data_IF_573476268793
#
_entry.id   IF_573476268793
#
_cell.length_a   1.000
_cell.length_b   1.000
_cell.length_c   1.000
_cell.angle_alpha   90.00
_cell.angle_beta   90.00
_cell.angle_gamma   90.00
#
_symmetry.space_group_name_H-M   'P 1'
#
loop_
_entity.id
_entity.type
_entity.pdbx_description
1 polymer ?
#
# COMPACT_ATOMS: atom_id res chain seq x y z
N UNK A 1 -11.08 6.17 18.50
CA UNK A 1 -11.56 4.79 19.13
C UNK A 1 -10.83 3.97 19.08
N UNK A 2 -10.78 2.95 19.67
CA UNK A 2 -9.70 2.02 19.97
C UNK A 2 -9.95 0.84 18.93
N UNK A 3 -9.25 0.49 18.46
CA UNK A 3 -9.08 -0.38 16.93
C UNK A 3 -8.83 -1.74 17.93
N UNK A 4 -9.79 -2.31 18.23
CA UNK A 4 -9.23 -3.97 18.80
C UNK A 4 -10.21 -5.11 18.31
N UNK A 5 -11.04 -4.73 17.29
CA UNK A 5 -11.86 -5.32 16.44
C UNK A 5 -10.77 -6.08 15.37
N UNK A 6 -9.82 -5.81 14.75
CA UNK A 6 -9.51 -6.72 14.26
C UNK A 6 -8.24 -7.96 14.53
N UNK A 7 -8.20 -8.14 16.20
CA UNK A 7 -7.59 -8.82 16.84
C UNK A 7 -8.84 -10.01 17.49
N UNK A 8 -9.97 -9.19 17.44
CA UNK A 8 -10.86 -10.05 17.73
C UNK A 8 -11.68 -10.86 16.94
N UNK A 9 -11.86 -10.31 15.79
CA UNK A 9 -12.63 -10.88 14.37
C UNK A 9 -11.16 -11.79 14.06
N UNK A 10 -9.89 -12.14 13.86
CA UNK A 10 -8.36 -12.56 12.97
C UNK A 10 -8.63 -13.53 14.11
N UNK A 11 -8.96 -13.92 16.12
CA UNK A 11 -8.64 -15.03 16.55
C UNK A 11 -10.06 -15.84 16.16
N UNK A 12 -11.00 -15.13 15.99
CA UNK A 12 -12.45 -16.14 15.75
C UNK A 12 -11.86 -16.97 14.57
N UNK A 13 -12.03 -16.30 13.35
CA UNK A 13 -11.67 -16.56 12.35
C UNK A 13 -10.50 -17.63 12.23
N UNK A 14 -9.31 -17.08 12.65
CA UNK A 14 -8.55 -18.75 12.37
C UNK A 14 -8.83 -19.64 13.21
N UNK A 15 -9.46 -20.01 14.17
CA UNK A 15 -9.86 -20.77 15.40
C UNK A 15 -10.69 -21.63 14.53
N UNK A 16 -11.06 -20.97 13.64
CA UNK A 16 -12.98 -21.37 13.01
C UNK A 16 -12.25 -22.75 11.39
N UNK A 17 -11.00 -21.63 10.88
CA UNK A 17 -10.29 -22.32 9.90
C UNK A 17 -9.94 -23.39 10.20
N UNK A 18 -9.32 -23.27 11.16
CA UNK A 18 -8.19 -24.46 11.77
C UNK A 18 -8.83 -25.49 12.03
N UNK A 19 -10.01 -26.39 11.78
CA UNK A 19 -11.11 -27.06 12.22
C UNK A 19 -10.14 -28.17 12.99
N UNK A 20 -8.64 -29.21 12.62
CA UNK A 20 -8.00 -29.58 12.93
C UNK A 20 -7.47 -29.14 14.54
N UNK A 21 -6.64 -28.23 14.73
CA UNK A 21 -6.16 -27.26 16.12
C UNK A 21 -6.76 -25.24 16.43
N UNK A 22 -7.87 -25.85 16.85
CA UNK A 22 -8.51 -24.37 17.29
C UNK A 22 -7.65 -23.65 17.65
N UNK A 23 -6.88 -23.94 18.63
CA UNK A 23 -5.92 -22.92 19.63
C UNK A 23 -4.64 -22.63 18.74
N UNK A 24 -4.01 -23.25 18.00
CA UNK A 24 -2.91 -23.11 16.63
C UNK A 24 -3.66 -21.35 15.46
N UNK A 25 -4.95 -22.02 15.05
CA UNK A 25 -5.99 -21.04 14.61
C UNK A 25 -5.62 -19.61 15.08
N UNK A 26 -6.54 -20.26 16.38
CA UNK A 26 -6.48 -18.29 17.08
C UNK A 26 -5.26 -17.60 17.49
N UNK A 27 -4.28 -18.39 17.78
CA UNK A 27 -2.67 -17.48 17.79
C UNK A 27 -2.45 -17.24 16.50
N UNK A 28 -2.49 -18.32 15.28
CA UNK A 28 -2.41 -17.69 14.11
C UNK A 28 -2.98 -16.14 13.47
N UNK A 29 -4.58 -16.59 13.96
CA UNK A 29 -5.57 -15.40 13.65
C UNK A 29 -5.42 -13.78 14.41
N UNK A 30 -5.14 -14.06 15.51
CA UNK A 30 -4.79 -12.91 16.51
C UNK A 30 -3.55 -12.53 16.11
N UNK A 31 -2.11 -12.77 15.92
CA UNK A 31 -1.19 -12.50 15.02
C UNK A 31 -1.64 -11.35 13.87
N UNK A 32 -1.93 -12.51 13.14
CA UNK A 32 -2.94 -11.51 11.81
C UNK A 32 -3.65 -10.03 11.99
N UNK A 33 -4.67 -10.63 13.05
CA UNK A 33 -5.31 -9.54 13.51
C UNK A 33 -4.43 -8.64 14.07
N UNK A 34 -4.10 -8.30 15.06
CA UNK A 34 -2.47 -7.86 15.45
C UNK A 34 -2.10 -6.52 14.51
N UNK A 35 -1.41 -7.82 13.10
CA UNK A 35 -0.93 -7.19 12.29
C UNK A 35 -1.77 -6.13 10.97
N UNK A 36 -2.93 -6.23 10.66
CA UNK A 36 -4.21 -5.99 10.51
C UNK A 36 -4.51 -4.22 11.38
N UNK A 37 -4.83 -4.75 12.78
CA UNK A 37 -4.54 -3.58 13.67
C UNK A 37 -3.54 -2.61 14.15
N UNK A 38 -2.42 -3.18 13.84
CA UNK A 38 -1.41 -2.02 13.84
C UNK A 38 -0.82 -1.50 12.84
N UNK A 39 -2.01 -1.07 11.58
CA UNK A 39 -1.90 0.04 10.60
C UNK A 39 -0.86 -0.19 9.54
N UNK A 40 -0.62 -1.19 9.84
CA UNK A 40 0.87 -1.69 8.33
C UNK A 40 0.51 -1.17 7.06
N UNK A 41 -0.87 -1.10 7.00
CA UNK A 41 -1.37 -0.50 5.29
C UNK A 41 -1.69 1.41 5.33
N UNK A 42 -1.95 1.44 6.44
CA UNK A 42 -2.25 3.29 6.97
C UNK A 42 -0.45 3.96 6.95
N UNK A 43 0.36 3.16 7.63
CA UNK A 43 2.30 3.49 7.48
C UNK A 43 2.41 3.89 5.88
N UNK A 44 2.11 2.95 4.96
CA UNK A 44 1.87 2.57 3.18
C UNK A 44 1.24 3.98 2.75
N UNK A 45 -0.24 4.58 3.24
CA UNK A 45 -0.59 5.61 2.43
C UNK A 45 0.23 6.77 2.71
N UNK A 46 0.72 7.33 3.91
CA UNK A 46 1.56 8.00 4.48
C UNK A 46 2.83 8.70 3.74
N UNK A 47 3.66 7.17 3.52
CA UNK A 47 4.91 7.49 2.87
C UNK A 47 5.24 7.49 1.18
N UNK A 48 5.34 8.70 1.28
CA UNK A 48 5.66 8.92 -0.57
C UNK A 48 6.47 7.81 -1.31
N UNK A 49 7.35 7.36 -0.40
CA UNK A 49 8.54 6.62 -0.95
C UNK A 49 7.50 4.96 -1.04
N UNK A 50 6.76 4.82 -0.25
CA UNK A 50 5.72 3.41 -0.18
C UNK A 50 4.68 4.02 -1.70
N UNK A 51 4.47 4.82 -2.24
CA UNK A 51 3.87 5.15 -3.18
C UNK A 51 4.15 4.46 -4.44
N UNK A 52 5.80 4.80 -4.72
CA UNK A 52 6.45 4.24 -5.66
C UNK A 52 7.02 3.07 -5.61
N UNK A 53 6.64 2.23 -4.36
CA UNK A 53 7.00 0.95 -3.96
C UNK A 53 8.34 0.78 -3.28
N UNK A 54 9.24 2.04 -3.26
CA UNK A 54 10.33 1.90 -2.45
C UNK A 54 10.27 2.14 -0.92
N UNK A 55 11.47 2.18 -0.23
CA UNK A 55 12.29 2.34 0.97
C UNK A 55 12.17 3.62 0.75
N UNK A 56 12.79 3.87 2.22
CA UNK A 56 12.86 5.38 2.59
C UNK A 56 14.31 5.67 2.13
N UNK A 57 15.28 4.73 2.04
CA UNK A 57 16.54 4.65 2.20
C UNK A 57 17.17 4.60 0.32
N UNK A 58 16.06 4.87 -0.51
CA UNK A 58 16.01 4.51 -1.52
C UNK A 58 17.02 5.35 -2.48
N UNK A 59 17.40 5.21 -2.97
CA UNK A 59 18.80 6.44 -4.17
C UNK A 59 17.79 7.00 -4.86
N UNK A 60 18.26 8.35 -5.40
CA UNK A 60 17.66 9.00 -6.48
C UNK A 60 17.28 8.09 -7.80
N UNK A 61 18.19 7.77 -8.21
CA UNK A 61 18.33 6.99 -9.34
C UNK A 61 17.13 6.00 -9.40
N UNK A 62 16.74 5.16 -8.17
CA UNK A 62 15.96 4.04 -7.94
C UNK A 62 14.47 4.97 -8.07
N UNK A 63 14.41 6.36 -7.58
CA UNK A 63 13.35 7.14 -7.16
C UNK A 63 13.08 7.54 -8.64
N UNK A 64 13.80 7.66 -9.77
CA UNK A 64 13.35 8.46 -10.72
C UNK A 64 12.84 7.03 -11.88
N UNK A 65 13.59 5.52 -11.82
CA UNK A 65 13.64 4.62 -12.08
C UNK A 65 11.99 4.55 -12.18
N UNK A 66 11.15 4.24 -10.67
CA UNK A 66 10.10 3.81 -10.24
C UNK A 66 9.34 4.59 -10.94
N UNK A 67 9.24 6.06 -10.33
CA UNK A 67 8.53 6.99 -11.01
C UNK A 67 8.09 6.81 -12.89
N UNK A 68 9.27 6.56 -13.45
CA UNK A 68 8.99 6.76 -15.06
C UNK A 68 8.76 5.82 -15.13
N UNK A 69 8.49 4.23 -14.71
CA UNK A 69 7.98 3.27 -15.05
C UNK A 69 6.50 2.86 -14.81
N UNK A 70 6.51 4.12 -13.25
CA UNK A 70 4.92 3.78 -12.90
C UNK A 70 4.13 4.90 -13.56
N UNK A 71 4.22 5.76 -13.95
CA UNK A 71 3.76 6.89 -15.38
C UNK A 71 3.18 6.07 -16.36
N UNK A 72 4.69 4.97 -16.93
CA UNK A 72 4.02 4.65 -17.78
C UNK A 72 3.00 3.52 -17.72
N UNK A 73 3.02 2.51 -16.81
CA UNK A 73 1.62 1.87 -16.52
C UNK A 73 0.49 2.24 -16.23
N UNK A 74 0.85 3.77 -15.77
CA UNK A 74 -0.43 4.44 -15.12
C UNK A 74 -1.52 5.67 -16.14
N UNK A 75 -0.18 5.84 -17.52
CA UNK A 75 -0.48 6.86 -18.17
C UNK A 75 -2.29 6.45 -19.47
N UNK A 76 -3.04 7.90 -18.84
CA UNK A 76 -4.34 7.11 -19.07
C UNK A 76 -4.02 7.55 -20.68
N UNK A 77 -3.11 8.11 -21.80
CA UNK A 77 -3.09 7.78 -23.09
C UNK A 77 -2.80 6.46 -23.84
N UNK A 78 -2.38 5.48 -22.39
CA UNK A 78 -1.84 4.08 -22.86
C UNK A 78 -3.18 3.45 -22.70
N UNK A 79 -4.25 3.95 -22.67
CA UNK A 79 -5.33 3.25 -21.89
C UNK A 79 -6.49 3.80 -23.09
N UNK A 80 -6.38 3.23 -24.80
CA UNK A 80 -7.44 3.70 -25.29
C UNK A 80 -8.87 2.44 -25.45
N UNK A 81 -9.74 3.00 -25.31
CA UNK A 81 -11.11 2.08 -25.30
C UNK A 81 -11.26 1.61 -24.13
N UNK A 82 -11.15 1.75 -22.91
CA UNK A 82 -11.64 1.06 -21.52
C UNK A 82 -12.30 2.04 -21.27
N UNK A 83 -12.90 0.84 -20.58
CA UNK A 83 -14.16 1.42 -19.68
C UNK A 83 -14.01 3.46 -18.93
N UNK A 84 -14.67 4.13 -18.42
CA UNK A 84 -14.31 5.52 -18.04
C UNK A 84 -13.56 5.05 -16.47
N UNK A 85 -14.28 4.11 -16.03
CA UNK A 85 -14.09 3.87 -14.49
C UNK A 85 -12.55 3.20 -14.66
N UNK A 86 -12.29 2.56 -15.45
CA UNK A 86 -10.70 2.42 -15.13
C UNK A 86 -9.70 3.27 -15.74
N UNK A 87 -10.33 4.58 -16.79
CA UNK A 87 -9.88 5.62 -16.95
C UNK A 87 -9.62 6.66 -15.59
N UNK A 88 -10.75 6.43 -14.68
CA UNK A 88 -10.43 7.90 -13.36
C UNK A 88 -10.02 7.13 -12.45
N UNK A 89 -9.37 5.45 -12.32
CA UNK A 89 -8.79 4.79 -11.62
C UNK A 89 -7.19 5.21 -11.83
N UNK A 90 -6.82 5.16 -12.96
CA UNK A 90 -5.30 5.27 -13.82
C UNK A 90 -4.65 6.59 -13.58
N UNK A 91 -5.77 7.78 -13.93
CA UNK A 91 -5.83 9.08 -13.61
C UNK A 91 -5.36 9.53 -12.13
N UNK A 92 -6.53 8.30 -11.39
CA UNK A 92 -6.48 9.05 -9.62
C UNK A 92 -4.70 8.67 -9.29
N UNK A 93 -4.56 7.06 -9.80
CA UNK A 93 -3.21 6.70 -9.39
C UNK A 93 -1.95 7.09 -9.75
N UNK A 94 -2.11 8.32 -10.91
CA UNK A 94 -1.16 8.92 -11.60
C UNK A 94 -0.97 10.10 -10.86
N UNK A 95 -1.92 10.41 -10.39
CA UNK A 95 -2.22 11.79 -9.58
C UNK A 95 -1.59 11.68 -7.90
N UNK A 96 -1.38 10.31 -7.33
CA UNK A 96 -0.81 10.04 -6.50
C UNK A 96 0.85 9.41 -6.40
N UNK A 97 1.18 9.11 -7.63
CA UNK A 97 2.43 8.76 -8.05
C UNK A 97 2.84 10.58 -8.27
N UNK A 98 2.27 11.32 -9.42
CA UNK A 98 2.70 12.25 -9.05
C UNK A 98 3.28 13.42 -7.95
N UNK A 99 1.97 13.68 -6.89
CA UNK A 99 2.51 14.01 -5.41
C UNK A 99 3.19 13.53 -4.70
N UNK A 100 3.86 11.80 -4.88
CA UNK A 100 4.78 11.43 -3.85
C UNK A 100 5.84 11.73 -4.20
N UNK A 101 6.35 11.55 -5.98
CA UNK A 101 7.77 12.13 -6.10
C UNK A 101 7.99 13.17 -6.15
N UNK A 102 6.71 14.34 -5.89
CA UNK A 102 7.14 15.96 -5.92
C UNK A 102 7.46 15.91 -4.32
N UNK A 103 6.78 15.19 -3.59
CA UNK A 103 6.98 15.15 -2.13
C UNK A 103 8.63 14.41 -1.46
N UNK A 104 8.95 13.70 -2.22
CA UNK A 104 10.26 13.20 -2.02
C UNK A 104 11.53 13.91 -2.44
N UNK A 105 11.02 14.31 -4.08
CA UNK A 105 12.13 15.72 -4.59
C UNK A 105 12.24 16.61 -3.70
N UNK A 106 11.04 17.44 -2.49
CA UNK A 106 11.31 18.49 -1.74
C UNK A 106 11.63 18.35 -0.80
N UNK A 107 11.84 17.02 -0.56
CA UNK A 107 12.60 16.99 0.77
C UNK A 107 14.02 16.55 0.50
N UNK A 108 14.63 16.74 -0.76
CA UNK A 108 15.87 16.70 -0.76
C UNK A 108 16.27 17.72 -1.29
N UNK A 109 18.11 17.94 -1.07
CA UNK A 109 18.58 19.74 -1.15
C UNK A 109 18.28 19.35 -3.28
N UNK A 110 18.43 20.34 -3.15
CA UNK A 110 19.14 20.25 -4.95
C UNK A 110 20.38 20.57 -4.41
N UNK A 111 21.42 19.87 -4.67
CA UNK A 111 22.72 19.96 -4.81
C UNK A 111 23.44 20.28 -5.95
#
# INVERSE_FOLDING_TARGET
>A
MKRWYGKLLGLFAGAALLRFNPLLGGLVGLLIGHAFDTDWFQLRRDNPYAVLGLTPEATQAEVEQAYRRLISQYHPDRMPGVADELRKQAEARAGEINRAYKQIKSKRPRA
#
